data_IF_394387895593
#
_entry.id   IF_394387895593
#
_cell.length_a   1.000
_cell.length_b   1.000
_cell.length_c   1.000
_cell.angle_alpha   90.00
_cell.angle_beta   90.00
_cell.angle_gamma   90.00
#
_symmetry.space_group_name_H-M   'P 1'
#
loop_
_entity.id
_entity.type
_entity.pdbx_description
1 polymer ?
#
# COMPACT_ATOMS: atom_id res chain seq x y z
N UNK A 1 22.25 -10.75 -15.92
CA UNK A 1 21.29 -9.90 -14.47
C UNK A 1 21.44 -9.14 -14.66
N UNK A 2 20.88 -8.47 -15.09
CA UNK A 2 20.78 -6.81 -14.45
C UNK A 2 20.05 -6.61 -12.78
N UNK A 3 20.86 -6.50 -12.40
CA UNK A 3 20.80 -6.17 -10.92
C UNK A 3 20.05 -5.19 -10.82
N UNK A 4 19.24 -4.80 -9.26
CA UNK A 4 18.40 -3.63 -8.94
C UNK A 4 19.62 -2.50 -9.40
N UNK A 5 18.89 -1.76 -9.45
CA UNK A 5 19.16 -0.23 -10.03
C UNK A 5 19.07 0.66 -9.23
N UNK A 6 19.72 1.52 -9.14
CA UNK A 6 19.48 2.58 -8.10
C UNK A 6 18.38 3.82 -9.21
N UNK A 7 17.50 4.45 -8.28
CA UNK A 7 16.21 5.68 -9.36
C UNK A 7 17.02 6.56 -9.29
N UNK A 8 17.20 6.93 -10.20
CA UNK A 8 17.78 8.71 -10.58
C UNK A 8 17.09 9.52 -9.94
N UNK A 9 17.68 11.12 -9.45
CA UNK A 9 16.76 11.75 -9.44
C UNK A 9 17.00 12.07 -7.33
N UNK A 10 16.13 12.96 -7.18
CA UNK A 10 15.74 12.93 -5.30
C UNK A 10 15.59 11.39 -5.07
N UNK A 11 14.27 10.84 -5.69
CA UNK A 11 14.05 9.70 -4.63
C UNK A 11 15.11 8.57 -4.61
N UNK A 12 15.90 8.45 -5.22
CA UNK A 12 17.27 7.69 -5.02
C UNK A 12 17.92 8.14 -4.21
N UNK A 13 18.05 9.54 -3.66
CA UNK A 13 19.40 10.12 -2.63
C UNK A 13 18.14 10.68 -1.50
N UNK A 14 17.55 10.41 -1.61
CA UNK A 14 16.56 10.18 -0.10
C UNK A 14 16.87 9.35 0.73
N UNK A 15 17.58 9.49 1.99
CA UNK A 15 17.53 8.39 3.03
C UNK A 15 16.26 8.47 4.25
N UNK A 16 15.68 9.68 3.90
CA UNK A 16 14.69 9.71 5.45
C UNK A 16 13.14 8.60 4.68
N UNK A 17 13.56 8.28 3.53
CA UNK A 17 12.66 7.58 3.33
C UNK A 17 11.87 6.44 3.79
N UNK A 18 10.75 6.56 4.26
CA UNK A 18 9.65 5.03 5.12
C UNK A 18 9.02 4.23 4.24
N UNK A 19 7.93 5.05 3.39
CA UNK A 19 7.31 4.34 2.37
C UNK A 19 7.22 5.06 1.51
N UNK A 20 6.64 4.86 0.10
CA UNK A 20 6.34 5.38 -0.97
C UNK A 20 5.57 4.32 -1.88
N UNK A 21 4.91 5.22 -2.74
CA UNK A 21 4.44 4.48 -4.23
C UNK A 21 4.52 5.44 -5.33
N UNK A 22 4.58 4.69 -6.42
CA UNK A 22 4.77 5.06 -7.65
C UNK A 22 3.61 4.96 -8.53
N UNK A 23 3.40 5.91 -9.37
CA UNK A 23 2.04 5.80 -10.22
C UNK A 23 2.60 5.47 -12.13
N UNK A 24 1.55 4.94 -12.43
CA UNK A 24 2.27 4.37 -14.18
C UNK A 24 2.92 5.49 -14.94
N UNK A 25 2.56 6.90 -14.23
CA UNK A 25 3.02 8.13 -15.39
C UNK A 25 3.83 8.74 -14.35
N UNK A 26 4.87 7.67 -13.87
CA UNK A 26 6.30 8.12 -13.06
C UNK A 26 6.32 8.83 -12.23
N UNK A 27 4.90 9.21 -11.24
CA UNK A 27 4.92 10.12 -10.10
C UNK A 27 5.35 9.05 -8.73
N UNK A 28 6.03 10.10 -7.75
CA UNK A 28 6.47 9.41 -6.67
C UNK A 28 5.77 10.16 -5.94
N UNK A 29 5.28 9.33 -4.70
CA UNK A 29 4.44 10.18 -3.67
C UNK A 29 5.73 8.86 -2.02
N UNK A 30 6.05 9.69 -1.68
CA UNK A 30 7.22 9.20 -0.98
C UNK A 30 6.94 10.10 1.00
N UNK A 31 6.78 9.18 1.79
CA UNK A 31 6.83 9.41 3.01
C UNK A 31 7.65 9.02 3.59
N UNK A 32 8.55 10.64 4.20
CA UNK A 32 9.89 10.57 4.61
C UNK A 32 9.58 11.23 6.22
N UNK A 33 10.69 10.66 7.13
CA UNK A 33 10.53 10.81 8.79
C UNK A 33 11.66 11.71 8.90
N UNK A 34 10.83 12.62 8.95
CA UNK A 34 11.93 13.96 9.55
C UNK A 34 12.38 13.87 10.65
N UNK A 35 11.92 13.16 11.59
CA UNK A 35 11.90 13.32 13.35
C UNK A 35 11.67 11.94 14.16
N UNK A 36 11.30 11.51 15.32
CA UNK A 36 10.62 10.63 16.13
C UNK A 36 8.66 10.65 15.55
N UNK A 37 8.62 12.25 15.72
CA UNK A 37 7.80 12.51 16.09
C UNK A 37 7.38 13.60 14.78
N UNK A 38 7.72 13.09 13.67
CA UNK A 38 7.26 13.80 12.69
C UNK A 38 7.57 13.21 11.00
N UNK A 39 6.78 12.55 10.58
CA UNK A 39 7.01 12.25 9.07
C UNK A 39 6.34 13.16 8.02
N UNK A 40 6.70 13.30 6.73
CA UNK A 40 6.23 14.11 5.74
C UNK A 40 5.86 13.69 4.92
N UNK A 41 4.65 14.05 4.05
CA UNK A 41 4.49 13.63 2.50
C UNK A 41 5.52 14.49 1.93
N UNK A 42 5.98 13.30 0.66
CA UNK A 42 6.46 14.58 -0.48
C UNK A 42 6.54 13.80 -1.64
N UNK A 43 6.05 14.47 -3.26
CA UNK A 43 5.53 14.02 -3.85
C UNK A 43 6.11 14.70 -5.31
N UNK A 44 6.67 13.81 -6.70
CA UNK A 44 7.23 14.68 -7.75
C UNK A 44 7.45 13.55 -8.87
N UNK A 45 7.46 13.96 -9.67
CA UNK A 45 8.07 13.17 -11.22
C UNK A 45 9.33 12.43 -11.04
N UNK A 46 9.49 10.97 -11.12
CA UNK A 46 10.74 10.37 -10.72
C UNK A 46 11.73 10.82 -11.51
N UNK A 47 12.78 11.37 -11.02
CA UNK A 47 13.65 11.89 -11.68
C UNK A 47 13.83 13.30 -11.12
N UNK A 48 13.27 13.99 -10.90
CA UNK A 48 13.05 15.36 -10.12
C UNK A 48 13.02 15.61 -8.78
N UNK A 49 12.72 16.73 -8.29
CA UNK A 49 12.63 16.86 -6.88
C UNK A 49 11.14 16.86 -5.97
N UNK A 50 10.77 16.54 -5.16
CA UNK A 50 9.61 15.76 -4.33
C UNK A 50 9.23 17.33 -3.88
N UNK A 51 8.42 17.66 -3.92
CA UNK A 51 7.65 18.75 -3.15
C UNK A 51 7.26 18.18 -2.27
N UNK A 52 7.51 18.78 -0.76
CA UNK A 52 6.46 19.01 0.45
C UNK A 52 5.23 18.85 0.35
N UNK A 53 4.31 18.28 1.52
CA UNK A 53 3.23 18.45 1.77
C UNK A 53 2.81 18.37 2.65
N UNK A 54 1.88 17.69 3.18
CA UNK A 54 0.75 17.11 4.24
C UNK A 54 2.40 16.71 5.46
N UNK A 55 1.83 16.94 7.10
CA UNK A 55 2.75 16.18 7.92
C UNK A 55 1.84 16.03 9.21
N UNK A 56 2.42 14.82 9.59
CA UNK A 56 1.97 14.36 10.37
C UNK A 56 3.01 13.57 11.34
N UNK A 57 2.74 12.78 12.82
CA UNK A 57 3.68 11.78 13.75
C UNK A 57 3.75 10.85 12.99
N UNK A 58 2.85 10.63 12.31
CA UNK A 58 2.92 9.27 11.07
C UNK A 58 2.24 9.32 10.49
N UNK A 59 2.45 8.40 9.13
CA UNK A 59 1.95 8.56 7.78
C UNK A 59 1.85 7.14 7.21
N UNK A 60 0.75 6.66 6.88
CA UNK A 60 0.68 4.70 6.21
C UNK A 60 1.71 5.43 4.12
N UNK A 61 1.39 4.25 4.05
CA UNK A 61 2.20 4.03 2.90
C UNK A 61 1.17 4.50 2.04
N UNK A 62 1.67 5.94 0.83
CA UNK A 62 0.66 6.47 -0.01
C UNK A 62 -0.04 5.57 -0.93
N UNK A 63 -1.28 5.66 -1.62
CA UNK A 63 -1.50 5.11 -2.67
C UNK A 63 -2.36 5.69 -3.77
N UNK A 64 -1.51 5.46 -5.16
CA UNK A 64 -2.68 6.62 -6.19
C UNK A 64 -3.41 6.10 -6.53
N UNK A 65 -4.68 7.53 -7.33
CA UNK A 65 -5.65 7.11 -8.14
C UNK A 65 -5.23 7.10 -9.03
N UNK A 66 -6.34 6.57 -10.12
CA UNK A 66 -5.79 5.67 -11.39
C UNK A 66 -5.39 6.73 -12.41
N UNK A 67 -5.82 8.33 -11.85
CA UNK A 67 -4.78 9.20 -12.78
C UNK A 67 -3.43 9.43 -12.56
N UNK A 68 -2.80 8.77 -11.75
CA UNK A 68 -1.37 9.25 -11.23
C UNK A 68 -0.97 10.07 -10.34
N UNK A 69 -1.80 11.15 -10.78
CA UNK A 69 -1.67 12.80 -10.39
C UNK A 69 -2.21 12.97 -8.81
N UNK A 70 -2.67 12.03 -7.95
CA UNK A 70 -3.36 11.90 -6.91
C UNK A 70 -3.25 11.31 -6.03
N UNK A 71 -2.27 10.72 -5.21
CA UNK A 71 -1.77 10.72 -3.74
C UNK A 71 -3.03 10.46 -2.37
N UNK A 72 -3.33 9.72 -1.77
CA UNK A 72 -4.16 9.18 -0.40
C UNK A 72 -3.16 8.17 0.51
N UNK A 73 -2.80 9.35 1.55
CA UNK A 73 -2.54 8.70 2.58
C UNK A 73 -3.54 8.99 4.30
N UNK A 74 -3.28 8.02 5.09
CA UNK A 74 -3.60 8.60 6.24
C UNK A 74 -2.61 8.97 7.60
N UNK A 75 -2.91 10.09 7.60
CA UNK A 75 -2.28 10.96 8.91
C UNK A 75 -2.78 10.16 10.01
N UNK A 76 -1.60 9.99 11.34
CA UNK A 76 -1.61 9.53 12.98
C UNK A 76 -3.33 8.70 12.62
N UNK A 77 -3.60 7.40 11.60
CA UNK A 77 -4.77 6.26 11.89
C UNK A 77 -5.82 7.01 11.89
N UNK A 78 -5.93 8.80 12.01
CA UNK A 78 -7.24 8.59 12.20
C UNK A 78 -7.88 9.57 11.03
N UNK A 79 -6.88 10.05 10.14
CA UNK A 79 -7.74 10.95 9.06
C UNK A 79 -7.20 10.57 7.08
N UNK A 80 -7.75 10.41 6.51
CA UNK A 80 -7.44 10.21 5.38
C UNK A 80 -7.44 11.91 4.56
N UNK A 81 -6.49 11.80 3.64
CA UNK A 81 -5.98 13.00 3.02
C UNK A 81 -5.91 12.20 0.93
N UNK A 82 -5.93 13.66 0.61
CA UNK A 82 -5.44 13.82 -0.44
C UNK A 82 -4.72 14.76 -1.12
N UNK A 83 -3.45 14.50 -1.65
CA UNK A 83 -2.35 14.72 -1.85
C UNK A 83 -2.57 14.76 -3.94
N UNK A 84 -2.82 16.44 -4.17
CA UNK A 84 -2.86 16.31 -5.55
C UNK A 84 -2.19 17.12 -6.38
N UNK A 85 -1.29 16.35 -7.33
CA UNK A 85 -0.23 17.26 -8.09
C UNK A 85 -1.09 17.85 -9.12
N UNK A 86 -0.41 18.95 -9.62
CA UNK A 86 -0.59 19.69 -10.91
C UNK A 86 0.34 19.23 -11.69
N UNK A 87 -0.55 18.67 -13.25
CA UNK A 87 0.42 17.88 -13.78
C UNK A 87 1.33 19.64 -14.79
N UNK A 88 1.14 20.16 -14.76
CA UNK A 88 1.12 21.57 -15.68
C UNK A 88 2.30 22.16 -14.65
N UNK A 89 2.35 22.79 -12.93
CA UNK A 89 2.60 23.58 -12.17
C UNK A 89 4.07 22.63 -11.19
N UNK A 90 3.54 21.41 -10.77
CA UNK A 90 4.15 20.81 -10.17
C UNK A 90 3.01 20.89 -8.53
N UNK A 91 2.73 21.95 -8.25
CA UNK A 91 2.14 22.77 -7.54
C UNK A 91 1.50 21.47 -6.75
N UNK A 92 1.49 21.40 -5.01
CA UNK A 92 0.22 20.15 -4.79
C UNK A 92 -0.68 20.97 -3.73
N UNK A 93 -1.77 20.56 -4.21
CA UNK A 93 -2.42 20.81 -3.38
C UNK A 93 -3.69 19.78 -2.07
N UNK A 94 -3.96 19.47 -1.22
CA UNK A 94 -4.51 18.74 -0.37
C UNK A 94 -6.53 19.18 0.18
N UNK A 95 -6.69 17.34 0.23
CA UNK A 95 -8.43 17.76 0.34
C UNK A 95 -8.81 17.00 1.55
N UNK A 96 -9.56 16.85 2.62
CA UNK A 96 -10.01 15.59 3.32
C UNK A 96 -10.96 14.75 2.88
N UNK A 97 -10.70 13.58 2.74
CA UNK A 97 -11.96 12.49 2.43
C UNK A 97 -13.09 12.02 3.48
N UNK A 98 -13.93 12.23 3.43
CA UNK A 98 -15.35 12.40 4.47
C UNK A 98 -14.92 10.43 4.46
N UNK A 99 -15.16 10.68 6.15
CA UNK A 99 -14.70 8.99 6.54
C UNK A 99 -16.36 8.74 7.72
N UNK A 100 -17.14 9.53 7.47
CA UNK A 100 -18.25 9.02 8.67
C UNK A 100 -18.47 7.41 8.49
N UNK A 101 -18.20 6.99 7.42
CA UNK A 101 -18.89 5.39 7.53
C UNK A 101 -17.66 4.26 8.28
N UNK A 102 -16.97 5.68 8.26
CA UNK A 102 -15.78 4.73 9.56
C UNK A 102 -15.87 4.94 11.16
N UNK A 103 -16.75 5.74 11.35
CA UNK A 103 -16.97 6.58 13.06
C UNK A 103 -17.08 5.62 13.87
N UNK A 104 -18.30 4.36 13.12
CA UNK A 104 -18.40 3.22 14.35
C UNK A 104 -17.40 1.98 14.28
N UNK A 105 -15.91 2.03 13.83
CA UNK A 105 -15.07 1.19 13.60
C UNK A 105 -13.86 1.41 14.64
N UNK A 106 -13.99 1.06 15.50
CA UNK A 106 -13.22 0.92 16.33
C UNK A 106 -11.37 0.64 15.95
N UNK A 107 -10.36 2.16 16.07
CA UNK A 107 -9.18 1.66 15.79
C UNK A 107 -8.29 2.76 14.51
N UNK A 108 -7.01 2.42 14.91
CA UNK A 108 -6.17 2.95 14.13
C UNK A 108 -6.19 2.38 12.30
N UNK A 109 -6.34 3.41 11.52
CA UNK A 109 -5.86 2.72 10.07
C UNK A 109 -4.70 2.71 9.91
N UNK A 110 -4.12 1.52 9.58
CA UNK A 110 -2.46 1.51 9.55
C UNK A 110 -2.46 1.28 8.14
N UNK A 111 -3.29 1.07 7.07
CA UNK A 111 -2.84 0.83 6.22
C UNK A 111 -4.56 0.99 5.02
N UNK A 112 -4.06 1.81 4.15
CA UNK A 112 -5.16 2.60 2.87
C UNK A 112 -4.42 1.97 1.11
N UNK A 113 -4.83 0.94 0.86
CA UNK A 113 -4.62 0.72 -0.66
C UNK A 113 -6.09 0.83 -1.62
N UNK A 114 -5.57 2.00 -2.57
CA UNK A 114 -6.98 2.18 -3.81
C UNK A 114 -6.94 0.80 -4.31
N UNK A 115 -7.82 0.61 -4.88
CA UNK A 115 -7.53 -0.28 -5.92
C UNK A 115 -7.25 0.27 -7.49
N UNK A 116 -6.77 -0.41 -8.63
CA UNK A 116 -6.27 -0.04 -9.64
C UNK A 116 -7.33 0.74 -10.38
N UNK A 117 -8.15 0.78 -10.20
CA UNK A 117 -9.78 1.53 -10.65
C UNK A 117 -9.87 3.10 -10.27
N UNK A 118 -9.48 2.83 -8.82
CA UNK A 118 -9.63 3.96 -8.24
C UNK A 118 -11.24 3.86 -7.37
N UNK A 119 -12.00 2.66 -8.02
CA UNK A 119 -13.53 2.62 -7.56
C UNK A 119 -13.57 2.13 -6.01
N UNK A 120 -12.66 1.38 -5.60
CA UNK A 120 -12.75 0.43 -3.97
C UNK A 120 -11.59 0.90 -3.42
N UNK A 121 -11.73 0.99 -1.80
CA UNK A 121 -10.34 1.03 -0.93
C UNK A 121 -10.53 -0.48 0.23
N UNK A 122 -9.23 -0.60 0.23
CA UNK A 122 -8.80 -1.64 1.01
C UNK A 122 -8.20 -0.75 2.16
N UNK A 123 -8.92 -1.36 3.51
CA UNK A 123 -8.07 -0.83 4.95
C UNK A 123 -7.44 -2.03 5.90
N UNK A 124 -6.67 -1.73 6.26
CA UNK A 124 -6.63 -2.35 7.80
C UNK A 124 -6.58 -1.26 8.97
N UNK A 125 -7.38 -1.84 9.91
CA UNK A 125 -8.10 -1.15 11.22
C UNK A 125 -7.99 -1.85 12.44
N UNK A 126 -7.13 -1.39 13.11
CA UNK A 126 -6.39 -2.52 14.21
C UNK A 126 -6.29 -4.10 13.85
N UNK A 127 -5.68 -4.46 12.96
CA UNK A 127 -5.10 -5.41 12.53
C UNK A 127 -6.42 -6.74 11.90
N UNK A 128 -7.66 -6.28 11.49
CA UNK A 128 -8.61 -6.03 10.63
C UNK A 128 -8.98 -5.25 9.54
N UNK A 129 -9.11 -6.38 8.56
CA UNK A 129 -9.80 -5.94 6.77
C UNK A 129 -10.68 -5.35 6.66
N UNK A 130 -10.73 -4.30 6.30
CA UNK A 130 -12.37 -3.45 5.80
C UNK A 130 -12.01 -3.48 4.16
N UNK A 131 -13.19 -3.67 3.31
CA UNK A 131 -13.34 -2.90 1.82
C UNK A 131 -14.14 -1.86 1.68
N UNK A 132 -14.09 -1.14 1.16
CA UNK A 132 -15.09 -0.02 0.86
C UNK A 132 -15.20 0.58 -0.76
N UNK A 133 -15.61 1.64 -1.26
CA UNK A 133 -16.44 1.94 -2.08
C UNK A 133 -16.11 3.77 -2.18
N UNK A 134 -14.97 3.98 -3.14
CA UNK A 134 -14.80 5.14 -3.30
C UNK A 134 -15.48 5.96 -3.99
N UNK A 135 -16.59 6.91 -3.08
CA UNK A 135 -17.74 8.09 -4.21
C UNK A 135 -17.44 9.12 -4.06
N UNK A 136 -17.97 10.12 -5.03
CA UNK A 136 -17.49 11.29 -5.07
C UNK A 136 -18.64 12.23 -4.95
N UNK A 137 -18.54 13.11 -3.95
CA UNK A 137 -20.09 13.85 -3.70
C UNK A 137 -20.52 14.89 -5.16
N UNK A 138 -21.16 15.40 -4.95
CA UNK A 138 -21.32 16.31 -6.13
C UNK A 138 -21.06 17.52 -6.01
N UNK A 139 -20.51 18.20 -4.91
CA UNK A 139 -19.61 19.15 -4.41
C UNK A 139 -17.98 18.35 -4.87
N UNK A 140 -17.58 17.25 -5.33
CA UNK A 140 -16.72 17.22 -5.97
C UNK A 140 -15.43 16.28 -5.06
N UNK A 141 -16.14 16.35 -3.46
CA UNK A 141 -14.80 15.51 -2.49
C UNK A 141 -15.15 14.10 -2.72
N UNK A 142 -14.03 13.26 -2.14
CA UNK A 142 -14.04 11.65 -1.89
C UNK A 142 -14.61 11.74 -0.65
N UNK A 143 -15.40 10.25 -0.32
CA UNK A 143 -16.04 9.68 0.63
C UNK A 143 -15.96 8.19 0.20
N UNK A 144 -15.61 7.43 1.59
CA UNK A 144 -15.85 5.94 1.92
C UNK A 144 -16.76 5.93 2.22
N UNK A 145 -17.77 4.87 1.20
CA UNK A 145 -19.13 4.26 1.79
C UNK A 145 -18.57 2.77 1.20
N UNK A 146 -20.37 2.26 2.15
CA UNK A 146 -20.44 0.88 2.25
C UNK A 146 -18.91 -0.21 2.66
N UNK A 147 -19.06 0.23 3.70
CA UNK A 147 -17.58 -0.36 3.96
C UNK A 147 -18.15 -1.88 4.55
N UNK A 148 -17.16 -2.68 4.53
CA UNK A 148 -17.79 -4.13 4.99
C UNK A 148 -15.84 -4.69 5.31
N UNK A 149 -16.41 -5.90 6.21
CA UNK A 149 -15.15 -6.37 7.15
C UNK A 149 -14.71 -7.72 6.43
N UNK A 150 -14.16 -7.88 5.70
CA UNK A 150 -13.76 -9.09 5.24
C UNK A 150 -12.53 -10.11 5.79
N UNK A 151 -12.41 -11.27 5.83
CA UNK A 151 -11.26 -11.93 6.18
C UNK A 151 -11.22 -12.23 7.75
N UNK A 152 -12.48 -12.46 8.43
CA UNK A 152 -12.57 -12.81 9.91
C UNK A 152 -11.78 -13.54 10.22
N UNK A 153 -11.05 -14.59 9.80
CA UNK A 153 -10.21 -15.30 10.09
C UNK A 153 -8.37 -14.68 10.31
N UNK A 154 -8.53 -13.68 9.99
CA UNK A 154 -7.34 -12.75 10.32
C UNK A 154 -7.12 -11.75 11.11
N UNK A 155 -8.35 -11.61 11.61
CA UNK A 155 -8.69 -10.65 12.74
C UNK A 155 -7.51 -10.45 13.92
N UNK A 156 -6.72 -9.00 13.93
CA UNK A 156 -6.04 -8.91 15.00
C UNK A 156 -4.45 -9.24 14.02
N UNK A 157 -4.40 -9.82 12.87
CA UNK A 157 -2.88 -10.31 12.72
C UNK A 157 -2.49 -9.62 11.30
N UNK A 158 -3.15 -8.83 10.58
CA UNK A 158 -3.05 -8.42 9.18
C UNK A 158 -1.94 -6.98 9.81
N UNK A 159 -1.30 -7.39 8.67
CA UNK A 159 -0.15 -5.96 9.04
C UNK A 159 -0.24 -5.59 7.28
N UNK A 160 -0.35 -6.14 6.58
CA UNK A 160 -0.31 -5.49 4.95
C UNK A 160 -0.67 -6.11 4.23
N UNK A 161 -1.35 -5.17 3.48
CA UNK A 161 -1.97 -5.69 2.09
C UNK A 161 -1.91 -4.98 0.68
N UNK A 162 -2.30 -5.54 -0.44
CA UNK A 162 -2.32 -4.91 -1.50
C UNK A 162 -3.21 -5.64 -2.71
N UNK A 163 -4.05 -5.21 -3.55
CA UNK A 163 -5.17 -5.48 -4.42
C UNK A 163 -3.66 -6.25 -5.50
N UNK A 164 -4.37 -7.04 -5.72
CA UNK A 164 -4.36 -7.91 -7.00
C UNK A 164 -4.76 -7.81 -8.45
N UNK A 165 -4.32 -8.06 -9.88
CA UNK A 165 -4.83 -7.46 -11.00
C UNK A 165 -6.21 -8.10 -11.15
N UNK A 166 -6.76 -9.46 -10.50
CA UNK A 166 -7.84 -9.70 -10.30
C UNK A 166 -9.17 -9.05 -9.96
N UNK A 167 -8.82 -8.07 -8.37
CA UNK A 167 -9.10 -7.88 -7.93
C UNK A 167 -9.57 -8.17 -6.48
N UNK A 168 -9.11 -9.05 -5.96
CA UNK A 168 -8.44 -10.23 -5.21
C UNK A 168 -7.35 -9.21 -4.01
N UNK A 169 -7.40 -9.43 -2.77
CA UNK A 169 -6.46 -8.68 -2.09
C UNK A 169 -5.51 -9.91 -1.53
N UNK A 170 -4.28 -9.41 -1.54
CA UNK A 170 -3.05 -10.14 -1.26
C UNK A 170 -2.69 -9.26 0.02
N UNK A 171 -2.67 -10.53 1.43
CA UNK A 171 -2.44 -9.81 2.60
C UNK A 171 -1.20 -10.51 3.11
N UNK A 172 -0.34 -9.82 3.72
CA UNK A 172 0.86 -10.25 4.92
C UNK A 172 -0.05 -10.16 6.43
N UNK A 173 0.74 -11.15 7.28
CA UNK A 173 0.15 -11.40 8.75
C UNK A 173 1.06 -11.45 9.64
N UNK A 174 1.10 -11.17 10.94
CA UNK A 174 1.64 -11.69 11.83
C UNK A 174 1.66 -13.22 12.08
N UNK A 175 0.88 -13.96 11.33
CA UNK A 175 0.91 -15.28 11.81
C UNK A 175 2.27 -16.27 11.40
N UNK A 176 2.84 -17.15 12.35
CA UNK A 176 3.64 -18.02 11.74
C UNK A 176 3.21 -19.00 10.90
N UNK A 177 1.77 -19.38 11.16
CA UNK A 177 1.34 -20.50 10.47
C UNK A 177 0.79 -20.34 9.01
N UNK A 178 -0.07 -18.90 9.03
CA UNK A 178 -0.53 -18.40 7.95
C UNK A 178 -0.54 -17.03 7.45
N UNK A 179 0.71 -17.00 7.29
CA UNK A 179 1.94 -15.41 6.86
C UNK A 179 1.68 -15.06 5.83
N UNK A 180 0.64 -15.56 4.66
CA UNK A 180 0.16 -14.85 3.28
C UNK A 180 -1.09 -15.65 2.93
N UNK A 181 -1.67 -14.36 2.77
CA UNK A 181 -3.55 -14.91 2.47
C UNK A 181 -3.85 -13.83 1.16
N UNK A 182 -4.71 -14.63 0.43
CA UNK A 182 -5.57 -14.12 -0.24
C UNK A 182 -7.39 -13.90 -0.37
N UNK A 183 -8.04 -12.75 -0.45
CA UNK A 183 -9.16 -12.71 0.03
C UNK A 183 -9.72 -12.19 -1.09
N UNK A 184 -11.04 -12.80 -1.49
CA UNK A 184 -12.02 -12.05 -2.41
C UNK A 184 -12.17 -11.07 -1.67
N UNK A 185 -12.55 -10.00 -3.01
CA UNK A 185 -13.14 -8.79 -2.94
C UNK A 185 -14.15 -8.33 -2.07
N UNK A 186 -15.04 -9.48 -1.88
CA UNK A 186 -16.51 -9.29 -1.03
C UNK A 186 -16.40 -9.97 0.08
N UNK A 187 -15.24 -10.59 0.23
CA UNK A 187 -14.91 -11.53 1.47
C UNK A 187 -15.67 -12.78 1.02
N UNK A 188 -16.05 -13.27 -0.12
CA UNK A 188 -16.70 -14.98 0.03
C UNK A 188 -15.94 -15.96 -0.16
N UNK A 189 -14.75 -15.58 -0.16
CA UNK A 189 -13.10 -16.50 0.09
C UNK A 189 -11.92 -15.94 0.70
N UNK A 190 -11.52 -16.48 1.88
CA UNK A 190 -10.01 -16.23 2.06
C UNK A 190 -9.40 -17.46 2.06
N UNK A 191 -8.31 -17.81 1.36
CA UNK A 191 -7.21 -19.01 1.42
C UNK A 191 -5.76 -18.53 1.46
N UNK A 192 -4.98 -19.51 2.57
CA UNK A 192 -3.99 -19.62 2.40
C UNK A 192 -3.00 -19.27 1.07
N UNK A 193 -2.05 -18.56 1.01
CA UNK A 193 -0.89 -19.29 -0.10
C UNK A 193 0.44 -19.95 0.60
N UNK A 194 1.32 -20.63 -0.14
CA UNK A 194 2.50 -21.38 0.39
C UNK A 194 2.89 -20.77 1.34
N UNK A 195 3.36 -21.56 2.17
CA UNK A 195 4.15 -20.81 3.41
C UNK A 195 5.62 -21.42 3.46
N UNK A 196 5.93 -22.01 2.70
CA UNK A 196 6.70 -23.54 2.93
C UNK A 196 8.18 -22.72 3.26
N UNK A 197 8.55 -21.54 2.91
CA UNK A 197 10.01 -20.73 3.26
C UNK A 197 9.43 -19.19 3.32
N UNK A 198 8.84 -18.75 4.04
CA UNK A 198 7.99 -17.58 4.45
C UNK A 198 8.10 -17.34 6.13
N UNK A 199 9.20 -16.63 6.27
CA UNK A 199 9.01 -16.19 7.99
C UNK A 199 8.02 -14.75 8.45
N UNK A 200 6.91 -15.26 8.71
CA UNK A 200 7.05 -14.03 9.98
C UNK A 200 7.26 -13.07 10.64
N UNK A 201 7.14 -11.80 10.42
CA UNK A 201 6.14 -11.34 10.26
C UNK A 201 5.99 -10.92 9.17
N UNK A 202 4.96 -10.92 8.15
CA UNK A 202 4.74 -10.51 6.37
C UNK A 202 4.55 -8.85 6.33
N UNK A 203 5.65 -8.00 6.58
CA UNK A 203 5.39 -6.53 6.73
C UNK A 203 5.28 -5.82 5.57
N UNK A 204 5.39 -6.05 4.67
CA UNK A 204 4.79 -5.55 3.13
C UNK A 204 4.60 -6.34 1.75
N UNK A 205 3.55 -5.86 1.25
CA UNK A 205 3.38 -7.26 0.05
C UNK A 205 2.64 -5.97 -1.15
N UNK A 206 3.16 -6.23 -2.49
CA UNK A 206 2.78 -6.21 -3.98
C UNK A 206 2.81 -7.05 -4.90
N UNK A 207 1.64 -6.71 -5.65
CA UNK A 207 1.38 -7.81 -6.75
C UNK A 207 1.23 -6.99 -8.41
N UNK A 208 1.95 -7.97 -9.07
CA UNK A 208 1.58 -7.40 -10.57
C UNK A 208 0.54 -8.66 -11.32
N UNK A 209 0.54 -8.14 -12.82
CA UNK A 209 -0.26 -9.46 -13.26
C UNK A 209 0.47 -11.04 -13.19
N UNK A 210 1.99 -10.98 -13.04
CA UNK A 210 2.55 -11.86 -12.96
C UNK A 210 3.13 -12.69 -12.21
N UNK A 211 3.23 -11.75 -11.08
CA UNK A 211 4.24 -12.21 -9.54
C UNK A 211 3.81 -10.98 -8.61
N UNK A 212 3.77 -11.51 -7.47
CA UNK A 212 3.28 -11.55 -5.71
C UNK A 212 4.56 -11.67 -5.52
N UNK A 213 4.88 -10.23 -4.76
CA UNK A 213 6.21 -9.95 -4.07
C UNK A 213 5.34 -10.41 -2.26
N UNK A 214 6.62 -10.30 -1.67
CA UNK A 214 5.96 -10.43 -0.03
C UNK A 214 7.63 -9.89 0.58
N UNK A 215 7.51 -9.20 1.81
CA UNK A 215 8.82 -8.83 2.91
C UNK A 215 8.67 -9.19 3.80
N UNK A 216 9.12 -10.60 3.93
CA UNK A 216 9.24 -10.75 5.36
C UNK A 216 10.15 -10.73 6.25
N UNK A 217 10.59 -11.47 7.34
CA UNK A 217 11.49 -11.00 8.36
C UNK A 217 13.07 -11.06 7.64
N UNK A 218 13.10 -11.52 7.03
CA UNK A 218 14.39 -11.92 6.39
C UNK A 218 14.68 -11.56 4.98
N UNK A 219 13.91 -11.16 3.90
CA UNK A 219 14.19 -10.73 2.54
C UNK A 219 12.60 -10.34 2.11
N UNK A 220 12.96 -9.55 0.78
CA UNK A 220 11.96 -9.65 -0.17
C UNK A 220 12.02 -11.37 -1.15
N UNK A 221 10.65 -11.57 -0.93
CA UNK A 221 10.64 -12.56 -2.05
C UNK A 221 9.06 -12.40 -3.09
N UNK A 222 9.63 -13.23 -3.74
CA UNK A 222 8.55 -13.26 -5.25
C UNK A 222 7.98 -14.88 -5.64
N UNK A 223 6.60 -14.83 -6.09
CA UNK A 223 5.94 -15.73 -6.02
C UNK A 223 5.30 -15.43 -7.89
N UNK A 224 5.14 -16.78 -8.97
CA UNK A 224 4.24 -16.54 -10.07
C UNK A 224 2.67 -16.14 -9.05
N UNK A 225 2.24 -15.64 -9.99
CA UNK A 225 0.62 -15.24 -9.83
C UNK A 225 -0.12 -16.37 -9.87
N UNK A 226 0.00 -17.07 -10.73
CA UNK A 226 -0.79 -18.18 -11.17
C UNK A 226 0.21 -19.44 -10.61
N UNK A 227 1.00 -18.92 -9.80
CA UNK A 227 1.48 -20.79 -9.43
C UNK A 227 0.70 -21.52 -8.66
N UNK A 228 0.35 -23.32 -9.15
CA UNK A 228 0.17 -24.06 -7.97
C UNK A 228 0.63 -23.77 -6.36
N UNK A 229 0.21 -24.94 -5.40
CA UNK A 229 0.28 -25.08 -3.87
C UNK A 229 1.67 -25.58 -4.10
N UNK A 230 2.53 -26.37 -5.16
CA UNK A 230 3.40 -26.60 -4.74
C UNK A 230 4.51 -25.37 -5.25
N UNK A 231 4.34 -24.61 -5.58
CA UNK A 231 5.10 -23.58 -5.93
C UNK A 231 5.54 -23.21 -4.47
N UNK A 232 6.84 -22.26 -4.56
CA UNK A 232 7.82 -21.69 -3.29
C UNK A 232 8.42 -20.35 -3.55
N UNK A 233 8.14 -20.00 -2.58
CA UNK A 233 8.60 -18.35 -2.58
C UNK A 233 10.46 -18.09 -2.87
N UNK A 234 10.79 -17.34 -3.88
CA UNK A 234 12.14 -16.91 -3.90
C UNK A 234 12.66 -15.69 -3.70
N UNK A 235 13.91 -15.26 -3.37
CA UNK A 235 14.43 -14.33 -2.99
C UNK A 235 14.25 -13.66 -4.16
N UNK A 236 14.42 -12.24 -4.44
CA UNK A 236 14.17 -11.47 -5.32
C UNK A 236 15.82 -10.88 -6.14
N UNK A 237 15.95 -11.55 -7.28
CA UNK A 237 17.50 -11.54 -8.02
C UNK A 237 18.12 -9.89 -7.77
N UNK A 238 19.39 -9.89 -6.86
CA UNK A 238 19.75 -8.46 -6.91
C UNK A 238 18.99 -7.70 -5.65
N UNK A 239 18.32 -8.29 -4.83
CA UNK A 239 17.91 -8.24 -3.79
C UNK A 239 18.04 -9.32 -2.61
N UNK A 240 18.80 -10.10 -2.62
CA UNK A 240 19.16 -11.58 -1.49
C UNK A 240 19.42 -10.78 -0.45
N UNK A 241 18.76 -11.49 1.01
CA UNK A 241 19.00 -11.36 2.01
C UNK A 241 19.31 -9.50 2.35
N UNK A 242 18.07 -8.95 1.50
CA UNK A 242 17.99 -7.66 1.94
C UNK A 242 15.94 -7.66 1.81
N UNK A 243 15.92 -6.75 3.35
CA UNK A 243 14.37 -6.11 3.29
C UNK A 243 14.11 -5.41 2.90
N UNK A 244 13.46 -5.36 1.66
CA UNK A 244 12.55 -4.27 0.70
C UNK A 244 11.67 -4.06 1.13
N UNK A 245 10.42 -2.81 0.67
CA UNK A 245 9.37 -2.59 0.56
C UNK A 245 9.09 -2.82 -0.87
N UNK A 246 8.42 -3.57 -1.89
CA UNK A 246 8.15 -3.58 -3.12
C UNK A 246 6.81 -2.87 -3.52
N UNK A 247 7.08 -2.26 -4.43
CA UNK A 247 6.26 -1.15 -5.30
C UNK A 247 6.54 -1.44 -6.83
N UNK A 248 4.39 -2.21 -7.16
CA UNK A 248 4.44 -2.68 -8.41
C UNK A 248 3.43 -1.31 -8.35
N UNK A 249 4.02 -0.35 -9.95
CA UNK A 249 3.35 0.72 -10.55
C UNK A 249 1.94 -0.01 -11.20
N UNK A 250 1.31 0.98 -10.94
CA UNK A 250 -0.37 1.10 -11.25
C UNK A 250 -1.00 2.07 -11.73
#
# INVERSE_FOLDING_TARGET
>A
SEGSAEVTGSAGQIHDIQSADVSDEGVVAAVRKRSEEESQLAMGKLGQNLENSIKGKTLARPTFENSGQVAWTVIDGDRVVRVTRSPATGELSTSEVDMSELEDIEGEISVLRLSATGARVAMIINGSIYTGVVARATSGERRIVNVHRVGPELTGSALSLDWQADGSLLVGTSSSNSPVWRIEQDGSSSTTLPTGNITAPVVAVAASPSTLYVTDSHALLQLPAGGSSSSYWREVDGLQGVRSSPIVAR
#
